data_IF_397762745828
#
_entry.id   IF_397762745828
#
_cell.length_a   1.000
_cell.length_b   1.000
_cell.length_c   1.000
_cell.angle_alpha   90.00
_cell.angle_beta   90.00
_cell.angle_gamma   90.00
#
_symmetry.space_group_name_H-M   'P 1'
#
loop_
_entity.id
_entity.type
_entity.pdbx_description
1 polymer ?
#
# COMPACT_ATOMS: atom_id res chain seq x y z
N UNK A 1 -67.52 -17.41 -14.90
CA UNK A 1 -66.95 -17.06 -15.66
C UNK A 1 -65.74 -17.55 -15.78
N UNK A 2 -65.94 -18.77 -16.88
CA UNK A 2 -64.39 -19.49 -17.17
C UNK A 2 -63.82 -18.51 -17.88
N UNK A 3 -62.33 -18.48 -18.14
CA UNK A 3 -61.25 -19.18 -18.83
C UNK A 3 -59.75 -18.79 -17.80
N UNK A 4 -59.22 -20.23 -17.94
CA UNK A 4 -57.43 -19.91 -17.85
C UNK A 4 -57.12 -19.39 -19.42
N UNK A 5 -55.71 -19.21 -19.42
CA UNK A 5 -55.22 -18.31 -20.79
C UNK A 5 -53.55 -18.78 -20.00
N UNK A 6 -52.67 -19.74 -20.10
CA UNK A 6 -51.46 -20.33 -19.78
C UNK A 6 -50.61 -19.41 -21.45
N UNK A 7 -49.67 -18.67 -21.16
CA UNK A 7 -48.97 -18.88 -22.25
C UNK A 7 -47.48 -19.18 -21.83
N UNK A 8 -46.82 -20.60 -22.65
CA UNK A 8 -45.94 -20.85 -22.66
C UNK A 8 -45.32 -20.93 -23.84
N UNK A 9 -43.93 -20.74 -24.13
CA UNK A 9 -43.02 -20.18 -25.33
C UNK A 9 -41.64 -19.95 -25.26
N UNK A 10 -40.90 -20.71 -24.57
CA UNK A 10 -40.14 -21.44 -25.35
C UNK A 10 -38.95 -21.11 -25.99
N UNK A 11 -37.66 -21.40 -25.73
CA UNK A 11 -36.41 -21.09 -26.38
C UNK A 11 -36.10 -20.86 -27.59
N UNK A 12 -35.23 -20.24 -28.05
CA UNK A 12 -34.37 -20.13 -29.28
C UNK A 12 -32.68 -20.21 -28.86
N UNK A 13 -32.45 -21.42 -29.26
CA UNK A 13 -30.30 -21.35 -28.95
C UNK A 13 -29.93 -20.97 -30.15
N UNK A 14 -29.26 -19.84 -30.10
CA UNK A 14 -28.34 -19.48 -31.26
C UNK A 14 -26.59 -19.71 -30.80
N UNK A 15 -26.56 -21.18 -31.00
CA UNK A 15 -25.06 -21.28 -31.02
C UNK A 15 -24.75 -20.53 -32.17
N UNK A 16 -23.66 -19.91 -31.80
CA UNK A 16 -22.82 -19.10 -32.62
C UNK A 16 -21.36 -19.83 -32.09
N UNK A 17 -20.28 -20.26 -33.17
CA UNK A 17 -18.71 -20.88 -33.04
C UNK A 17 -18.75 -20.05 -34.44
N UNK A 18 -16.89 -19.55 -33.66
CA UNK A 18 -15.83 -18.62 -34.59
C UNK A 18 -15.82 -17.49 -33.99
N UNK A 19 -14.57 -17.38 -34.38
CA UNK A 19 -13.39 -17.20 -34.60
C UNK A 19 -11.68 -17.26 -33.83
N UNK A 20 -11.47 -18.14 -33.74
CA UNK A 20 -9.89 -17.54 -33.04
C UNK A 20 -8.87 -16.44 -34.03
N UNK A 21 -9.52 -14.87 -33.14
CA UNK A 21 -8.31 -14.34 -33.72
C UNK A 21 -6.75 -14.19 -33.00
N UNK A 22 -5.89 -14.61 -33.41
CA UNK A 22 -4.41 -14.40 -32.86
C UNK A 22 -4.05 -13.38 -32.67
N UNK A 23 -3.32 -12.85 -31.94
CA UNK A 23 -3.07 -11.74 -31.37
C UNK A 23 -1.52 -11.85 -31.76
N UNK A 24 -1.13 -11.33 -33.18
CA UNK A 24 0.22 -11.78 -33.82
C UNK A 24 0.80 -10.03 -32.71
N UNK A 25 1.22 -10.15 -32.48
CA UNK A 25 2.03 -8.98 -31.92
C UNK A 25 3.29 -9.06 -32.18
N UNK A 26 4.01 -8.02 -33.13
CA UNK A 26 4.67 -7.44 -34.13
C UNK A 26 6.04 -7.83 -33.03
N UNK A 27 7.22 -8.50 -33.66
CA UNK A 27 8.12 -8.98 -33.51
C UNK A 27 9.02 -7.04 -33.41
N UNK A 28 10.45 -7.02 -33.10
CA UNK A 28 11.27 -6.38 -32.98
C UNK A 28 10.91 -4.66 -32.41
N UNK A 29 11.09 -4.67 -31.16
CA UNK A 29 12.14 -3.36 -31.33
C UNK A 29 13.67 -3.65 -30.05
N UNK A 30 14.71 -4.40 -30.52
CA UNK A 30 15.63 -4.76 -29.12
C UNK A 30 16.18 -3.35 -28.72
N UNK A 31 16.80 -3.52 -27.59
CA UNK A 31 17.38 -3.02 -26.46
C UNK A 31 19.00 -3.79 -26.31
N UNK A 32 19.63 -3.40 -27.16
CA UNK A 32 20.64 -3.50 -26.70
C UNK A 32 21.42 -3.72 -25.63
N UNK A 33 21.81 -4.89 -25.18
CA UNK A 33 22.47 -4.95 -23.50
C UNK A 33 24.29 -5.34 -24.60
N UNK A 34 24.87 -4.09 -24.01
CA UNK A 34 26.09 -3.96 -24.32
C UNK A 34 26.96 -4.89 -23.60
N UNK A 35 27.46 -5.61 -24.77
CA UNK A 35 28.29 -6.59 -24.15
C UNK A 35 30.14 -5.38 -23.73
N UNK A 36 30.64 -5.92 -23.08
CA UNK A 36 32.15 -5.62 -22.54
C UNK A 36 33.12 -6.70 -23.16
N UNK A 37 34.04 -5.85 -23.86
CA UNK A 37 34.83 -6.48 -25.06
C UNK A 37 36.07 -6.96 -24.47
N UNK A 38 36.10 -7.21 -23.27
CA UNK A 38 36.95 -8.47 -22.76
C UNK A 38 36.42 -9.72 -22.29
N UNK A 39 36.25 -10.67 -23.34
CA UNK A 39 36.35 -11.93 -23.22
C UNK A 39 37.24 -12.58 -22.56
N UNK A 40 36.85 -13.11 -21.61
CA UNK A 40 38.07 -14.73 -21.22
C UNK A 40 37.25 -15.30 -20.63
N UNK A 41 36.80 -16.11 -21.20
CA UNK A 41 36.15 -17.37 -20.86
C UNK A 41 37.24 -18.30 -19.56
N UNK A 42 37.08 -18.65 -18.56
CA UNK A 42 37.66 -19.22 -17.93
C UNK A 42 37.19 -20.12 -17.07
N UNK A 43 37.07 -21.35 -17.41
CA UNK A 43 36.76 -22.92 -16.69
C UNK A 43 38.35 -23.39 -16.37
N UNK A 44 38.99 -23.95 -15.56
CA UNK A 44 37.99 -24.65 -14.76
C UNK A 44 38.68 -25.42 -13.21
N UNK A 45 37.57 -25.97 -12.65
CA UNK A 45 38.53 -27.03 -11.61
C UNK A 45 38.59 -27.03 -10.31
N UNK A 46 38.46 -27.09 -9.20
CA UNK A 46 39.42 -27.77 -7.97
C UNK A 46 39.65 -27.25 -6.87
N UNK A 47 39.16 -26.93 -5.73
CA UNK A 47 39.77 -27.89 -4.44
C UNK A 47 40.55 -26.30 -3.51
N UNK A 48 40.72 -27.12 -2.19
CA UNK A 48 41.35 -27.01 -1.04
C UNK A 48 41.76 -26.04 -0.19
N UNK A 49 41.35 -25.98 0.81
CA UNK A 49 41.66 -25.72 2.46
C UNK A 49 43.65 -24.42 2.14
N UNK A 50 43.40 -23.69 3.60
CA UNK A 50 44.18 -23.09 4.15
C UNK A 50 43.92 -21.36 3.65
N UNK A 51 43.42 -20.50 4.92
CA UNK A 51 43.92 -20.38 6.12
C UNK A 51 45.36 -19.41 6.26
N UNK A 52 45.80 -18.68 6.57
CA UNK A 52 46.62 -17.88 7.31
C UNK A 52 46.40 -16.41 7.21
N UNK A 53 46.28 -15.75 8.55
CA UNK A 53 46.83 -14.95 9.48
C UNK A 53 47.30 -13.39 8.86
N UNK A 54 46.27 -12.35 9.72
CA UNK A 54 46.93 -11.31 9.19
C UNK A 54 48.28 -10.63 9.44
N UNK A 55 48.54 -9.50 8.79
CA UNK A 55 49.86 -8.82 8.36
C UNK A 55 49.45 -7.25 8.40
N UNK A 56 49.85 -6.67 9.64
CA UNK A 56 49.69 -5.23 10.08
C UNK A 56 51.26 -4.52 8.81
N UNK A 57 50.92 -3.71 8.01
CA UNK A 57 51.85 -2.70 7.24
C UNK A 57 51.47 -1.79 7.32
N UNK A 58 51.76 -0.57 8.47
CA UNK A 58 51.93 1.12 8.04
C UNK A 58 53.02 1.22 7.04
N UNK A 59 52.69 2.30 6.63
CA UNK A 59 53.55 2.72 5.26
C UNK A 59 52.97 3.73 4.30
N UNK A 60 53.44 5.33 5.18
CA UNK A 60 52.32 6.64 4.37
C UNK A 60 52.82 6.15 2.96
N UNK A 61 53.11 7.76 2.46
CA UNK A 61 53.47 8.84 1.61
C UNK A 61 52.32 9.73 1.70
N UNK A 62 53.09 11.00 1.02
CA UNK A 62 52.43 11.99 1.34
C UNK A 62 52.61 13.11 -0.32
N UNK A 63 50.91 13.49 -0.26
CA UNK A 63 50.70 14.54 -1.25
C UNK A 63 49.05 14.51 -1.42
N UNK A 64 48.50 16.12 -1.25
CA UNK A 64 48.98 16.95 -1.57
C UNK A 64 47.83 17.27 -2.80
N UNK A 65 47.32 18.11 -2.94
CA UNK A 65 46.24 18.61 -3.91
C UNK A 65 45.25 19.38 -2.97
N UNK A 66 44.96 20.41 -2.90
CA UNK A 66 43.37 21.52 -2.79
C UNK A 66 42.47 20.73 -3.55
N UNK A 67 41.29 21.04 -3.13
CA UNK A 67 40.01 21.03 -3.68
C UNK A 67 38.93 20.58 -3.46
N UNK A 68 38.34 21.45 -2.95
CA UNK A 68 37.02 21.83 -1.60
C UNK A 68 35.95 20.63 -2.49
N UNK A 69 35.45 19.60 -1.23
CA UNK A 69 34.15 19.71 -1.75
C UNK A 69 33.20 18.96 -0.29
N UNK A 70 32.42 20.17 -0.27
CA UNK A 70 31.91 20.16 1.15
C UNK A 70 30.65 18.88 1.13
N UNK A 71 31.31 17.71 1.82
CA UNK A 71 30.70 16.35 2.39
C UNK A 71 30.73 16.48 3.32
N UNK A 72 30.12 17.15 4.46
CA UNK A 72 29.67 17.29 5.78
C UNK A 72 28.76 15.78 5.79
N UNK A 73 29.07 14.36 5.99
CA UNK A 73 28.31 13.28 6.82
C UNK A 73 27.66 13.89 7.55
N UNK A 74 25.91 14.38 8.01
CA UNK A 74 25.75 14.82 8.78
C UNK A 74 25.59 13.22 9.59
N UNK A 75 26.14 12.60 10.26
CA UNK A 75 26.59 11.87 11.66
C UNK A 75 26.44 12.81 12.93
N UNK A 76 25.81 13.64 13.14
CA UNK A 76 25.69 14.82 14.09
C UNK A 76 24.08 14.63 14.65
N UNK A 77 24.34 13.88 15.65
CA UNK A 77 23.30 13.63 16.57
C UNK A 77 23.51 15.25 17.61
N UNK A 78 23.14 16.16 16.85
CA UNK A 78 22.71 17.72 17.38
C UNK A 78 21.79 17.79 18.21
N UNK A 79 21.90 17.96 19.68
CA UNK A 79 20.68 18.29 20.51
C UNK A 79 20.25 19.82 19.98
N UNK A 80 20.68 20.23 19.19
CA UNK A 80 19.53 21.38 18.37
C UNK A 80 18.47 20.99 18.94
N UNK A 81 17.53 22.12 20.05
CA UNK A 81 16.17 22.31 20.51
C UNK A 81 15.18 22.12 19.20
N UNK A 82 14.97 20.67 19.43
CA UNK A 82 13.77 20.87 18.08
C UNK A 82 12.83 22.06 18.49
N UNK A 83 12.58 22.82 16.90
CA UNK A 83 11.74 24.35 16.95
C UNK A 83 10.45 23.96 17.42
N UNK A 84 9.51 22.50 17.36
CA UNK A 84 8.38 21.88 17.77
C UNK A 84 8.90 20.74 18.51
N UNK A 85 7.87 20.37 19.37
CA UNK A 85 7.56 19.09 19.89
C UNK A 85 6.82 18.06 18.96
N UNK A 86 7.74 17.18 19.10
CA UNK A 86 7.64 16.05 17.99
C UNK A 86 7.12 14.29 18.98
N UNK A 87 6.38 13.79 18.16
CA UNK A 87 5.46 12.37 18.38
C UNK A 87 5.72 11.10 17.85
N UNK A 88 5.14 10.26 18.00
CA UNK A 88 5.54 8.93 17.19
C UNK A 88 4.67 8.97 16.07
N UNK A 89 3.91 9.98 15.44
CA UNK A 89 3.46 10.36 14.15
C UNK A 89 4.45 11.06 13.80
N UNK A 90 4.85 11.84 14.62
CA UNK A 90 5.92 12.83 13.62
C UNK A 90 7.12 13.07 14.34
N UNK A 91 8.22 11.96 14.07
CA UNK A 91 9.39 11.38 14.73
C UNK A 91 10.54 12.97 14.37
N UNK A 92 10.22 13.85 13.74
CA UNK A 92 10.96 14.84 13.41
C UNK A 92 9.73 16.31 12.64
N UNK A 93 10.48 17.80 13.46
CA UNK A 93 9.88 19.08 12.74
C UNK A 93 9.77 18.47 11.29
N UNK A 94 8.43 19.29 10.50
CA UNK A 94 8.31 19.42 9.51
C UNK A 94 9.08 20.54 9.06
N UNK A 95 8.91 20.75 7.63
CA UNK A 95 9.92 22.16 7.38
C UNK A 95 9.21 22.70 7.73
N UNK A 96 9.37 24.34 8.16
CA UNK A 96 8.57 25.16 8.20
C UNK A 96 8.00 25.84 6.89
N UNK A 97 8.76 25.96 5.93
CA UNK A 97 8.00 26.74 4.70
C UNK A 97 7.08 25.25 4.10
N UNK A 98 6.95 24.15 4.30
CA UNK A 98 5.92 23.21 3.88
C UNK A 98 4.87 23.37 5.16
N UNK A 99 4.36 24.08 6.05
CA UNK A 99 3.39 24.49 6.63
C UNK A 99 2.46 25.00 6.18
N UNK A 100 0.98 24.51 6.59
CA UNK A 100 -0.46 25.16 5.86
C UNK A 100 -0.96 26.00 7.10
N UNK A 101 -1.70 26.94 7.09
CA UNK A 101 -2.39 28.00 8.03
C UNK A 101 -3.19 28.63 7.05
N UNK A 102 -4.01 29.69 7.92
CA UNK A 102 -5.28 30.71 7.08
C UNK A 102 -4.55 31.76 6.40
N UNK A 103 -3.44 31.65 6.72
CA UNK A 103 -2.65 32.89 5.62
C UNK A 103 -1.31 32.45 5.17
N UNK A 104 -1.56 30.58 5.03
CA UNK A 104 -0.68 29.98 3.45
C UNK A 104 -1.88 28.79 3.61
N UNK A 105 -2.90 28.95 2.65
CA UNK A 105 -3.51 27.58 2.40
C UNK A 105 -2.86 26.83 1.31
N UNK A 106 -3.09 25.60 1.75
CA UNK A 106 -2.56 24.66 0.36
C UNK A 106 -3.22 24.65 -1.01
N UNK A 107 -2.55 24.75 -1.73
CA UNK A 107 -2.87 24.49 -2.87
C UNK A 107 -4.27 23.35 -3.28
N UNK A 108 -4.69 23.75 -4.54
CA UNK A 108 -5.63 23.47 -5.33
C UNK A 108 -5.54 22.04 -5.24
N UNK A 109 -6.38 20.94 -4.57
CA UNK A 109 -6.46 19.04 -4.46
C UNK A 109 -5.48 19.00 -3.20
N UNK A 110 -4.87 20.04 -2.53
CA UNK A 110 -4.35 19.61 -1.34
C UNK A 110 -5.44 20.00 0.43
N UNK A 111 -5.19 19.61 1.30
CA UNK A 111 -6.13 19.61 2.41
C UNK A 111 -4.71 20.03 3.67
N UNK A 112 -5.17 21.25 4.38
CA UNK A 112 -4.46 21.68 5.32
C UNK A 112 -4.55 20.36 6.77
N UNK A 113 -3.45 19.42 6.86
CA UNK A 113 -4.14 18.58 7.87
C UNK A 113 -2.86 18.42 9.19
N UNK A 114 -3.41 18.40 10.54
CA UNK A 114 -2.58 18.57 11.68
C UNK A 114 -1.52 17.01 11.36
N UNK A 115 -0.29 17.79 11.67
CA UNK A 115 1.28 16.44 11.34
C UNK A 115 1.52 15.15 12.31
N UNK A 116 0.49 15.88 13.87
CA UNK A 116 0.88 14.91 14.91
C UNK A 116 2.44 15.63 15.63
N UNK A 117 3.19 16.32 15.30
CA UNK A 117 4.15 17.41 16.15
C UNK A 117 3.08 18.89 16.75
N UNK A 118 2.84 18.88 17.44
CA UNK A 118 1.94 19.80 18.21
C UNK A 118 0.76 19.88 17.42
N UNK A 119 0.66 21.23 17.37
CA UNK A 119 -0.72 21.99 16.34
C UNK A 119 -0.52 22.00 14.86
N UNK A 120 0.80 22.04 14.41
CA UNK A 120 1.27 22.08 13.40
C UNK A 120 0.50 21.30 12.50
N UNK A 121 0.56 22.13 11.07
CA UNK A 121 -0.29 21.25 10.23
C UNK A 121 0.62 21.44 9.10
N UNK A 122 0.24 20.18 8.03
CA UNK A 122 0.81 20.99 6.54
C UNK A 122 -0.33 20.27 5.41
N UNK A 123 0.25 20.22 3.80
CA UNK A 123 -0.98 20.28 2.99
C UNK A 123 -0.39 18.44 2.77
N UNK A 124 -1.79 18.15 2.53
CA UNK A 124 -1.41 16.32 1.60
C UNK A 124 -2.74 16.39 0.62
N UNK A 125 -1.86 15.56 -0.48
CA UNK A 125 -2.54 15.57 -1.34
C UNK A 125 -3.89 14.49 -1.03
N UNK A 126 -5.63 15.07 -1.31
CA UNK A 126 -6.78 14.55 -0.55
C UNK A 126 -6.75 13.33 -2.33
N UNK A 127 -7.49 12.28 -2.02
CA UNK A 127 -7.24 10.65 -3.47
C UNK A 127 -7.49 11.10 -4.66
N UNK A 128 -7.38 10.17 -5.63
CA UNK A 128 -8.61 9.92 -6.64
C UNK A 128 -7.34 9.36 -7.91
N UNK A 129 -8.05 8.91 -8.33
CA UNK A 129 -7.15 8.47 -9.46
C UNK A 129 -6.36 8.72 -10.58
N UNK A 130 -5.76 8.53 -11.65
CA UNK A 130 -4.94 9.34 -12.54
C UNK A 130 -6.21 9.57 -13.53
N UNK A 131 -5.77 11.03 -14.03
CA UNK A 131 -7.00 11.51 -15.24
C UNK A 131 -6.13 12.30 -15.99
N UNK A 132 -6.55 12.45 -17.31
CA UNK A 132 -6.74 13.41 -18.62
C UNK A 132 -7.53 14.38 -18.23
N UNK A 133 -8.82 13.62 -18.65
CA UNK A 133 -9.69 14.94 -18.34
C UNK A 133 -10.65 14.25 -16.92
N UNK A 134 -11.97 15.40 -16.80
CA UNK A 134 -13.27 14.85 -16.16
C UNK A 134 -13.82 13.97 -16.29
N UNK A 135 -13.93 13.53 -17.66
CA UNK A 135 -14.33 11.89 -17.61
C UNK A 135 -13.67 10.70 -17.34
N UNK A 136 -12.43 10.52 -16.90
CA UNK A 136 -11.79 9.72 -16.02
C UNK A 136 -12.17 9.72 -14.78
N UNK A 137 -12.35 10.91 -14.42
CA UNK A 137 -13.14 10.81 -12.95
C UNK A 137 -14.31 10.21 -12.49
N UNK A 138 -14.56 8.32 -12.68
CA UNK A 138 -15.53 8.31 -12.82
C UNK A 138 -17.21 8.87 -11.75
N UNK A 139 -16.46 9.74 -10.61
CA UNK A 139 -17.21 9.87 -9.54
C UNK A 139 -17.82 11.33 -9.66
N UNK A 140 -18.88 12.05 -9.50
CA UNK A 140 -19.12 13.25 -9.73
C UNK A 140 -19.00 13.80 -9.40
N UNK A 141 -18.32 13.42 -7.84
CA UNK A 141 -17.67 14.36 -7.22
C UNK A 141 -16.54 14.41 -7.08
N UNK A 142 -15.83 14.24 -8.23
CA UNK A 142 -14.11 14.19 -8.34
C UNK A 142 -14.06 15.23 -9.82
N UNK A 143 -13.15 16.14 -10.23
CA UNK A 143 -12.59 16.85 -11.12
C UNK A 143 -11.37 16.44 -11.56
N UNK A 144 -10.56 16.33 -12.48
CA UNK A 144 -9.63 15.99 -13.08
C UNK A 144 -8.54 17.81 -13.23
N UNK A 145 -7.73 17.40 -12.03
CA UNK A 145 -6.61 18.27 -12.29
C UNK A 145 -5.55 18.00 -13.10
N UNK A 146 -5.38 18.32 -14.54
CA UNK A 146 -5.00 18.72 -15.10
C UNK A 146 -3.00 19.12 -15.21
N UNK A 147 -3.12 19.63 -13.91
CA UNK A 147 -1.42 20.22 -13.47
C UNK A 147 -0.72 18.92 -12.72
N UNK A 148 -1.51 18.42 -12.48
CA UNK A 148 -1.06 16.76 -11.43
C UNK A 148 -1.66 15.63 -12.32
N UNK A 149 -2.29 15.74 -13.10
CA UNK A 149 -2.68 14.46 -13.84
C UNK A 149 -3.50 13.40 -13.06
N UNK A 150 -4.59 14.10 -11.55
CA UNK A 150 -5.21 13.42 -10.81
C UNK A 150 -6.62 13.70 -10.80
N UNK A 151 -7.72 13.02 -10.57
CA UNK A 151 -8.71 13.16 -9.99
C UNK A 151 -8.69 13.69 -8.49
N UNK A 152 -9.30 15.03 -8.61
CA UNK A 152 -9.18 15.29 -7.01
C UNK A 152 -11.12 15.16 -6.60
N UNK A 153 -11.28 15.15 -5.65
CA UNK A 153 -12.70 15.70 -5.12
C UNK A 153 -12.78 16.95 -4.92
N UNK A 154 -13.60 17.62 -5.41
CA UNK A 154 -14.71 18.84 -5.73
C UNK A 154 -15.76 19.33 -4.63
N UNK A 155 -16.16 17.50 -4.11
CA UNK A 155 -17.27 17.97 -2.50
C UNK A 155 -16.71 17.85 -1.49
N UNK A 156 -17.02 17.99 -0.32
CA UNK A 156 -16.59 17.80 0.99
C UNK A 156 -17.40 16.97 1.49
N UNK A 157 -16.58 15.79 2.42
CA UNK A 157 -17.18 14.91 2.55
C UNK A 157 -16.41 13.89 2.38
N UNK A 158 -16.53 12.40 2.47
CA UNK A 158 -16.11 11.28 1.47
C UNK A 158 -17.55 10.18 1.56
N UNK A 159 -17.19 9.04 0.47
CA UNK A 159 -17.89 8.40 0.41
C UNK A 159 -17.34 7.11 0.57
N UNK A 160 -16.06 7.15 0.65
CA UNK A 160 -15.31 6.12 1.29
C UNK A 160 -14.05 6.50 1.78
N UNK A 161 -13.04 5.33 1.84
CA UNK A 161 -11.89 6.02 2.68
C UNK A 161 -10.66 6.24 1.68
N UNK A 162 -10.98 5.67 0.40
CA UNK A 162 -9.68 6.54 -0.85
C UNK A 162 -10.45 7.92 -1.13
N UNK A 163 -11.63 8.59 -0.45
CA UNK A 163 -12.10 9.81 -0.60
C UNK A 163 -11.09 10.94 0.14
N UNK A 164 -10.52 10.39 1.29
CA UNK A 164 -9.34 10.65 2.49
C UNK A 164 -8.04 10.71 2.05
N UNK A 165 -7.35 11.28 2.88
CA UNK A 165 -5.94 11.34 3.12
C UNK A 165 -5.50 10.48 3.39
N UNK A 166 -4.65 9.62 3.21
CA UNK A 166 -3.85 8.49 3.88
C UNK A 166 -3.96 8.61 4.87
N UNK A 167 -4.20 7.60 5.75
CA UNK A 167 -4.27 7.39 7.44
C UNK A 167 -5.78 7.91 7.49
N UNK A 168 -6.47 8.57 7.05
CA UNK A 168 -7.90 8.86 7.49
C UNK A 168 -8.48 7.87 6.47
N UNK A 169 -9.75 7.45 7.19
CA UNK A 169 -11.08 6.81 7.00
C UNK A 169 -12.24 7.65 6.87
N UNK A 170 -13.42 7.39 5.93
CA UNK A 170 -14.40 7.75 5.83
C UNK A 170 -15.11 7.16 7.08
N UNK A 171 -15.81 8.00 7.65
CA UNK A 171 -16.84 7.55 8.54
C UNK A 171 -17.68 8.78 8.99
N UNK A 172 -19.04 8.40 8.44
CA UNK A 172 -20.27 9.02 8.60
C UNK A 172 -20.62 10.36 7.56
N UNK A 173 -19.26 10.07 6.13
CA UNK A 173 -19.33 11.06 5.28
C UNK A 173 -18.10 12.11 5.85
N UNK A 174 -17.31 11.64 6.65
CA UNK A 174 -16.22 12.80 7.08
C UNK A 174 -14.96 11.79 7.45
N UNK A 175 -13.85 12.74 6.80
CA UNK A 175 -13.05 11.75 7.15
C UNK A 175 -11.74 11.69 8.52
N UNK A 176 -11.90 10.81 9.01
CA UNK A 176 -11.49 10.36 11.00
C UNK A 176 -10.12 9.94 10.37
N UNK A 177 -9.21 10.65 11.38
CA UNK A 177 -7.59 10.48 11.68
C UNK A 177 -7.66 9.12 12.30
N UNK A 178 -6.91 8.34 11.43
CA UNK A 178 -6.54 7.21 11.59
C UNK A 178 -5.21 6.61 11.43
N UNK A 179 -4.75 7.52 11.70
CA UNK A 179 -3.23 7.28 11.56
C UNK A 179 -2.62 6.67 12.68
N UNK A 180 -1.73 5.21 12.77
CA UNK A 180 -1.31 4.52 13.62
C UNK A 180 0.34 4.72 13.45
N UNK A 181 0.83 5.30 14.41
CA UNK A 181 2.33 5.37 14.64
C UNK A 181 3.12 4.00 14.18
N UNK A 182 4.43 4.01 13.50
CA UNK A 182 5.08 2.81 13.09
C UNK A 182 6.64 3.27 13.03
N UNK A 183 7.37 2.12 13.58
CA UNK A 183 8.87 2.28 12.33
C UNK A 183 8.91 1.42 11.78
N UNK A 184 8.28 0.29 11.45
CA UNK A 184 8.62 -0.57 10.54
C UNK A 184 7.31 -1.19 10.34
N UNK A 185 7.15 -2.09 9.27
CA UNK A 185 5.68 -2.34 8.90
C UNK A 185 5.25 -3.86 10.20
N UNK A 186 6.44 -4.18 11.17
CA UNK A 186 6.12 -5.25 12.01
C UNK A 186 5.08 -4.38 13.04
N UNK A 187 5.32 -3.09 13.19
CA UNK A 187 4.44 -2.09 13.93
C UNK A 187 3.17 -2.34 13.67
N UNK A 188 2.68 -2.61 12.77
CA UNK A 188 1.16 -2.12 12.08
C UNK A 188 0.36 -3.79 12.09
N UNK A 189 -0.82 -3.76 11.73
CA UNK A 189 -1.64 -5.24 12.08
C UNK A 189 -1.74 -5.77 10.45
N UNK A 190 -1.98 -6.79 10.88
CA UNK A 190 -2.19 -7.80 9.39
C UNK A 190 -3.18 -7.00 8.21
N UNK A 191 -2.13 -7.16 7.03
CA UNK A 191 -2.80 -6.27 5.97
C UNK A 191 -2.26 -4.72 5.54
N UNK A 192 -1.82 -4.07 6.50
CA UNK A 192 -0.75 -2.84 6.67
C UNK A 192 0.60 -3.04 6.01
N UNK A 193 1.32 -2.20 5.64
CA UNK A 193 2.62 -1.75 5.77
C UNK A 193 2.66 -0.17 6.40
N UNK A 194 4.21 -0.08 7.04
CA UNK A 194 4.46 1.19 7.70
C UNK A 194 4.87 2.36 6.51
N UNK A 195 3.67 2.81 6.14
CA UNK A 195 4.17 4.20 5.32
C UNK A 195 4.80 5.46 5.75
N UNK A 196 5.96 5.92 4.72
CA UNK A 196 7.26 6.89 4.90
C UNK A 196 6.00 7.95 3.69
N UNK A 197 5.14 8.87 4.15
CA UNK A 197 4.67 10.17 3.95
C UNK A 197 5.96 11.03 3.20
N UNK A 198 7.08 11.07 4.40
CA UNK A 198 7.65 12.33 4.71
C UNK A 198 8.59 11.97 4.98
N UNK A 199 9.61 12.55 5.78
CA UNK A 199 11.11 11.69 6.67
C UNK A 199 10.76 12.50 7.57
N UNK A 200 9.37 13.20 8.14
CA UNK A 200 9.02 13.69 9.07
C UNK A 200 7.66 12.82 9.88
N UNK A 201 7.12 12.06 8.47
CA UNK A 201 5.96 11.19 9.26
C UNK A 201 5.12 9.62 8.67
N UNK A 202 5.11 9.03 9.85
CA UNK A 202 5.21 7.69 9.28
C UNK A 202 3.86 6.95 10.16
N UNK A 203 3.23 6.25 9.13
CA UNK A 203 2.30 5.90 10.38
C UNK A 203 2.01 4.35 9.09
N UNK A 204 0.86 3.15 10.05
CA UNK A 204 0.35 2.14 9.06
C UNK A 204 -0.34 2.49 8.06
N UNK A 205 -0.45 2.38 7.32
CA UNK A 205 -1.51 2.62 5.61
C UNK A 205 -1.73 0.96 5.51
N UNK A 206 -3.12 0.83 5.55
CA UNK A 206 -3.65 -0.25 4.67
C UNK A 206 -3.36 -0.64 3.31
N UNK A 207 -3.00 -1.63 2.83
CA UNK A 207 -2.60 -2.46 1.83
C UNK A 207 -3.73 -2.44 0.60
N UNK A 208 -4.69 -3.41 1.13
CA UNK A 208 -6.07 -3.53 0.15
C UNK A 208 -6.93 -2.47 0.32
N UNK A 209 -6.73 -1.90 -0.98
CA UNK A 209 -7.48 -0.79 -1.31
C UNK A 209 -7.86 -0.98 -2.91
N UNK A 210 -9.53 -0.29 -3.09
CA UNK A 210 -10.17 -0.21 -4.38
C UNK A 210 -8.94 0.14 -5.38
N UNK A 211 -8.57 -0.29 -6.60
CA UNK A 211 -8.10 0.17 -7.54
C UNK A 211 -8.73 -0.21 -9.01
N UNK A 212 -8.61 0.50 -10.08
CA UNK A 212 -8.73 0.19 -11.17
C UNK A 212 -7.48 -0.54 -12.32
N UNK A 213 -6.58 0.01 -11.45
CA UNK A 213 -5.37 -0.46 -12.53
C UNK A 213 -3.89 -0.18 -11.53
N UNK A 214 -2.78 -0.34 -12.00
CA UNK A 214 -1.20 -0.68 -11.21
C UNK A 214 -1.56 0.89 -10.91
N UNK A 215 -1.51 2.02 -11.25
CA UNK A 215 -1.38 3.63 -11.11
C UNK A 215 -1.73 3.80 -9.60
N UNK A 216 -2.86 3.31 -9.28
CA UNK A 216 -3.82 3.40 -8.07
C UNK A 216 -3.04 2.76 -6.90
N UNK A 217 -2.07 2.06 -7.05
CA UNK A 217 -2.07 1.16 -6.16
C UNK A 217 0.17 1.74 -6.43
N UNK A 218 0.21 2.65 -7.22
CA UNK A 218 2.11 2.92 -7.16
C UNK A 218 2.44 3.54 -5.99
N UNK A 219 1.81 4.12 -5.36
CA UNK A 219 2.11 4.87 -3.60
C UNK A 219 2.62 3.67 -2.59
N UNK A 220 1.92 2.44 -2.71
CA UNK A 220 1.94 1.31 -2.40
C UNK A 220 3.09 0.31 -2.77
N UNK A 221 3.54 0.34 -3.81
CA UNK A 221 4.48 -0.50 -4.38
C UNK A 221 3.99 -1.88 -4.71
N UNK A 222 2.78 -1.79 -5.39
CA UNK A 222 2.30 -2.95 -5.32
C UNK A 222 1.16 -2.84 -6.41
N UNK A 223 1.50 -4.34 -6.76
CA UNK A 223 -0.24 -4.34 -8.33
C UNK A 223 -1.44 -4.02 -7.78
N UNK A 224 -2.30 -3.87 -9.01
CA UNK A 224 -3.90 -4.25 -8.77
C UNK A 224 -4.03 -5.66 -9.46
N UNK A 225 -5.31 -5.78 -8.56
CA UNK A 225 -5.39 -7.87 -8.56
C UNK A 225 -7.09 -7.58 -7.91
N UNK A 226 -7.64 -9.15 -8.26
CA UNK A 226 -8.80 -9.40 -7.58
C UNK A 226 -8.47 -11.01 -6.54
N UNK A 227 -7.90 -10.37 -5.33
CA UNK A 227 -7.73 -11.81 -4.73
C UNK A 227 -8.15 -12.35 -4.35
N UNK A 228 -9.48 -12.08 -4.13
CA UNK A 228 -10.86 -12.36 -3.79
C UNK A 228 -11.78 -13.14 -4.65
N UNK A 229 -11.51 -12.85 -5.96
CA UNK A 229 -12.47 -13.50 -7.08
C UNK A 229 -13.57 -13.01 -7.23
N UNK A 230 -14.40 -11.79 -6.75
CA UNK A 230 -15.47 -11.60 -6.66
C UNK A 230 -15.47 -10.56 -7.46
N UNK A 231 -14.17 -10.11 -8.23
CA UNK A 231 -14.87 -8.82 -9.50
C UNK A 231 -14.06 -7.46 -8.89
N UNK A 232 -13.42 -7.57 -7.55
CA UNK A 232 -13.28 -6.60 -7.29
C UNK A 232 -12.18 -5.99 -7.33
N UNK A 233 -11.34 -5.38 -7.75
CA UNK A 233 -9.94 -5.19 -7.67
C UNK A 233 -9.21 -4.25 -6.41
N UNK A 234 -8.20 -4.82 -6.26
CA UNK A 234 -7.80 -3.80 -4.95
C UNK A 234 -5.77 -4.19 -4.74
N UNK A 235 -5.67 -3.45 -4.41
CA UNK A 235 -4.31 -3.19 -4.10
C UNK A 235 -3.63 -4.22 -3.36
N UNK A 236 -2.49 -5.06 -4.34
CA UNK A 236 -2.01 -6.53 -3.29
C UNK A 236 -0.58 -7.01 -3.53
N UNK A 237 0.02 -6.69 -2.31
CA UNK A 237 1.29 -7.63 -2.34
C UNK A 237 1.63 -8.52 -3.83
N UNK A 238 2.61 -8.48 -4.42
CA UNK A 238 3.05 -9.24 -5.10
C UNK A 238 3.78 -10.56 -4.39
N UNK A 239 3.19 -11.75 -5.49
CA UNK A 239 4.66 -13.49 -4.90
C UNK A 239 5.83 -12.70 -5.52
N UNK A 240 6.07 -11.85 -6.68
CA UNK A 240 7.42 -11.79 -7.56
C UNK A 240 7.43 -10.82 -7.47
N UNK A 241 7.77 -9.54 -6.39
CA UNK A 241 7.94 -8.22 -5.95
C UNK A 241 8.99 -7.85 -7.47
N UNK A 242 9.76 -8.48 -7.61
CA UNK A 242 10.66 -8.05 -8.75
C UNK A 242 10.46 -8.44 -10.42
N UNK A 243 9.76 -9.50 -10.71
CA UNK A 243 8.81 -9.55 -11.87
C UNK A 243 7.99 -9.26 -11.77
N UNK A 244 7.38 -8.97 -13.47
CA UNK A 244 5.90 -8.38 -13.20
C UNK A 244 5.10 -9.73 -13.01
N UNK A 245 4.63 -9.84 -12.33
CA UNK A 245 3.61 -10.93 -11.54
C UNK A 245 2.29 -10.29 -12.29
N UNK A 246 1.61 -10.64 -13.36
CA UNK A 246 0.34 -10.96 -13.77
C UNK A 246 -0.93 -11.24 -12.80
N UNK A 247 -0.63 -11.61 -11.88
CA UNK A 247 -1.78 -12.08 -10.81
C UNK A 247 -1.07 -12.04 -9.18
N UNK A 248 -1.44 -10.94 -8.61
CA UNK A 248 -1.52 -10.34 -7.43
C UNK A 248 -2.00 -11.89 -6.44
N UNK A 249 -0.96 -12.06 -5.45
CA UNK A 249 -1.62 -13.33 -4.94
C UNK A 249 -2.98 -13.67 -4.41
N UNK A 250 -3.54 -14.77 -5.47
CA UNK A 250 -4.84 -14.93 -5.77
C UNK A 250 -5.25 -16.19 -4.74
N UNK A 251 -6.29 -16.18 -3.73
CA UNK A 251 -6.89 -16.98 -3.03
C UNK A 251 -7.18 -18.67 -3.64
N UNK A 252 -7.32 -18.71 -5.35
CA UNK A 252 -7.08 -20.24 -5.90
C UNK A 252 -5.59 -20.50 -5.62
N UNK A 253 -4.82 -19.88 -5.44
CA UNK A 253 -2.93 -20.63 -4.98
C UNK A 253 -2.80 -20.63 -3.61
N UNK A 254 -3.36 -20.01 -3.00
CA UNK A 254 -3.78 -20.46 -1.40
C UNK A 254 -4.77 -21.60 -0.66
N UNK A 255 -6.27 -21.55 -1.44
CA UNK A 255 -6.82 -22.86 -1.12
C UNK A 255 -6.61 -24.50 -0.75
N UNK A 256 -5.27 -24.44 -1.50
CA UNK A 256 -4.47 -25.78 -1.37
C UNK A 256 -4.11 -25.93 0.30
N UNK A 257 -3.85 -24.89 1.02
CA UNK A 257 -3.57 -25.29 2.42
C UNK A 257 -4.69 -24.84 2.68
N UNK A 258 -5.38 -25.34 3.82
CA UNK A 258 -6.49 -25.05 4.85
C UNK A 258 -5.86 -24.48 6.00
N UNK A 259 -4.85 -24.79 6.35
CA UNK A 259 -4.33 -23.53 7.27
C UNK A 259 -4.01 -22.20 7.21
N UNK A 260 -3.40 -22.16 6.17
CA UNK A 260 -3.39 -20.62 5.29
C UNK A 260 -4.28 -20.71 3.76
N UNK A 261 -5.13 -20.34 3.52
CA UNK A 261 -6.23 -20.14 2.42
C UNK A 261 -6.66 -18.80 2.13
N UNK A 262 -5.89 -18.05 2.26
CA UNK A 262 -6.03 -16.15 2.11
C UNK A 262 -4.73 -15.65 1.83
N UNK A 263 -4.43 -14.83 0.90
CA UNK A 263 -3.36 -13.96 0.78
C UNK A 263 -3.13 -13.04 2.15
N UNK A 264 -2.17 -13.08 2.36
CA UNK A 264 -1.24 -12.24 3.82
C UNK A 264 -0.65 -11.73 3.14
N UNK A 265 -0.53 -9.78 3.79
CA UNK A 265 0.96 -9.38 3.56
C UNK A 265 1.90 -9.75 4.48
N UNK A 266 3.26 -9.43 4.15
CA UNK A 266 4.07 -9.72 4.58
C UNK A 266 4.50 -8.62 5.85
N UNK A 267 5.04 -8.84 6.72
CA UNK A 267 5.38 -7.53 7.63
C UNK A 267 5.84 -6.39 6.99
N UNK A 268 6.57 -6.57 6.09
CA UNK A 268 7.18 -5.57 5.21
C UNK A 268 6.39 -5.02 4.20
N UNK A 269 5.12 -5.76 4.50
CA UNK A 269 3.93 -5.33 2.98
C UNK A 269 3.98 -5.47 1.83
N UNK A 270 5.31 -5.26 1.15
CA UNK A 270 5.68 -5.74 -0.04
C UNK A 270 5.27 -7.23 -0.83
N UNK A 271 5.52 -8.22 0.07
CA UNK A 271 5.66 -9.48 -0.42
C UNK A 271 4.21 -9.91 0.18
N UNK A 272 2.99 -10.75 -1.18
CA UNK A 272 2.36 -11.88 -0.62
C UNK A 272 2.97 -13.19 0.19
N UNK A 273 2.08 -13.53 0.92
CA UNK A 273 2.51 -15.06 1.24
C UNK A 273 1.06 -15.75 1.51
N UNK A 274 0.82 -17.18 1.02
CA UNK A 274 -0.35 -17.45 1.91
C UNK A 274 -0.08 -17.76 3.62
N UNK A 275 -1.40 -17.18 4.16
CA UNK A 275 -1.68 -17.24 5.55
C UNK A 275 -2.95 -16.94 6.09
N UNK A 276 -3.28 -16.56 7.41
CA UNK A 276 -4.67 -16.88 8.01
C UNK A 276 -4.99 -15.45 8.22
N UNK A 277 -4.63 -14.54 7.51
CA UNK A 277 -4.80 -12.90 7.96
C UNK A 277 -4.55 -12.04 6.55
N UNK A 278 -5.75 -12.47 5.37
CA UNK A 278 -5.89 -11.91 4.54
C UNK A 278 -6.94 -11.42 3.94
N UNK A 279 -7.46 -10.76 2.66
CA UNK A 279 -8.79 -10.64 2.22
C UNK A 279 -9.79 -11.85 2.29
N UNK A 280 -11.05 -11.84 2.21
CA UNK A 280 -12.27 -12.53 1.85
C UNK A 280 -13.40 -12.34 1.54
N UNK A 281 -14.25 -13.20 0.98
CA UNK A 281 -15.21 -12.25 0.61
C UNK A 281 -16.70 -13.19 1.37
N UNK A 282 -16.58 -14.11 1.76
CA UNK A 282 -17.04 -15.16 2.64
C UNK A 282 -16.71 -15.91 3.84
N UNK A 283 -16.90 -16.60 5.07
CA UNK A 283 -16.40 -17.02 6.13
C UNK A 283 -15.98 -18.51 5.67
N UNK A 284 -16.18 -19.05 4.92
CA UNK A 284 -15.75 -20.47 3.83
C UNK A 284 -14.42 -20.44 3.57
N UNK A 285 -14.04 -19.05 2.83
CA UNK A 285 -12.55 -18.76 2.35
C UNK A 285 -11.88 -18.60 3.80
N UNK A 286 -11.69 -18.33 4.95
CA UNK A 286 -10.83 -18.08 6.34
C UNK A 286 -10.45 -19.46 6.40
N UNK A 287 -9.50 -19.62 7.22
CA UNK A 287 -8.97 -20.98 7.82
C UNK A 287 -9.96 -20.65 9.10
N UNK A 288 -9.78 -22.42 9.54
CA UNK A 288 -10.88 -22.78 10.52
C UNK A 288 -10.56 -22.13 11.96
N UNK A 289 -11.99 -21.37 12.61
CA UNK A 289 -11.90 -20.98 13.59
C UNK A 289 -11.43 -19.44 13.43
N UNK A 290 -12.06 -18.75 12.42
CA UNK A 290 -11.48 -17.25 11.89
C UNK A 290 -12.85 -16.98 11.15
N UNK A 291 -13.13 -15.85 11.47
CA UNK A 291 -14.46 -15.00 10.87
C UNK A 291 -14.00 -14.01 9.77
N UNK A 292 -14.74 -13.91 8.71
CA UNK A 292 -14.51 -12.69 7.65
C UNK A 292 -15.28 -11.96 8.25
N UNK A 293 -14.55 -10.26 8.14
CA UNK A 293 -15.03 -9.07 9.04
C UNK A 293 -14.72 -8.12 8.07
N UNK A 294 -15.45 -6.88 8.13
CA UNK A 294 -15.63 -5.74 7.72
C UNK A 294 -14.55 -4.57 8.81
N UNK A 295 -13.58 -4.90 9.54
CA UNK A 295 -13.32 -4.14 10.29
C UNK A 295 -12.94 -2.57 10.01
N UNK A 296 -13.36 -1.73 8.25
CA UNK A 296 -12.96 -0.91 8.34
C UNK A 296 -14.12 -0.11 7.75
N UNK A 297 -15.34 -0.46 7.81
CA UNK A 297 -16.84 -0.04 7.15
C UNK A 297 -16.75 0.60 5.79
N UNK A 298 -15.64 -0.23 4.89
CA UNK A 298 -15.54 0.45 3.59
C UNK A 298 -16.34 -1.42 2.48
N UNK A 299 -16.69 -2.28 3.12
CA UNK A 299 -17.16 -3.12 2.82
C UNK A 299 -16.10 -4.41 1.96
N UNK A 300 -14.89 -3.83 2.45
CA UNK A 300 -14.15 -4.96 2.52
C UNK A 300 -13.60 -5.99 3.76
N UNK A 301 -13.53 -7.46 3.58
CA UNK A 301 -13.46 -7.98 4.64
C UNK A 301 -12.13 -8.75 4.70
N UNK A 302 -11.91 -9.04 6.14
CA UNK A 302 -10.56 -9.88 6.12
C UNK A 302 -10.60 -11.18 7.37
N UNK A 303 -10.00 -11.60 7.11
CA UNK A 303 -9.59 -13.01 8.11
C UNK A 303 -9.03 -12.14 8.92
N UNK A 304 -10.08 -12.62 10.33
CA UNK A 304 -9.78 -12.35 11.78
C UNK A 304 -10.05 -13.38 12.88
N UNK A 305 -9.25 -13.82 14.38
CA UNK A 305 -9.55 -14.34 14.74
C UNK A 305 -10.91 -13.83 15.98
N UNK A 306 -11.69 -14.90 16.35
CA UNK A 306 -13.15 -14.35 16.82
C UNK A 306 -13.00 -13.66 18.21
N UNK A 307 -13.78 -12.79 18.26
CA UNK A 307 -13.84 -12.35 20.14
C UNK A 307 -12.90 -11.23 20.17
N UNK A 308 -13.09 -10.32 19.03
CA UNK A 308 -12.28 -9.58 19.22
C UNK A 308 -12.93 -8.26 20.03
N UNK A 309 -12.13 -7.20 20.64
CA UNK A 309 -12.12 -6.16 21.64
C UNK A 309 -12.82 -5.16 20.93
N UNK A 310 -13.51 -4.88 19.20
CA UNK A 310 -13.77 -4.10 18.47
C UNK A 310 -14.43 -5.00 16.94
N UNK A 311 -15.12 -4.45 16.69
CA UNK A 311 -15.55 -4.85 15.26
C UNK A 311 -15.35 -3.89 14.11
N UNK A 312 -15.00 -3.01 14.08
CA UNK A 312 -15.09 -1.78 13.27
C UNK A 312 -13.85 -0.80 13.47
N UNK A 313 -13.74 -0.18 12.93
CA UNK A 313 -12.25 1.63 13.21
C UNK A 313 -12.93 2.20 13.80
N UNK A 314 -14.46 2.74 13.68
CA UNK A 314 -15.31 3.76 14.43
C UNK A 314 -15.44 3.62 16.13
N UNK A 315 -15.33 1.92 16.02
CA UNK A 315 -15.14 1.70 17.64
C UNK A 315 -13.95 2.16 18.68
N UNK A 316 -13.06 2.06 17.94
CA UNK A 316 -11.75 3.18 18.54
C UNK A 316 -11.63 4.57 18.53
N UNK A 317 -10.69 4.66 19.25
CA UNK A 317 -10.16 6.09 19.60
C UNK A 317 -9.66 6.57 18.19
N UNK A 318 -9.41 8.30 17.98
CA UNK A 318 -8.39 9.25 17.19
C UNK A 318 -7.04 8.49 16.91
N UNK A 319 -6.54 7.75 16.04
CA UNK A 319 -5.20 7.44 16.17
C UNK A 319 -5.31 6.78 16.34
N UNK A 320 -6.61 5.41 16.29
CA UNK A 320 -6.50 3.99 16.44
C UNK A 320 -7.12 3.55 15.62
N UNK A 321 -6.45 2.13 14.87
CA UNK A 321 -7.68 1.59 14.14
C UNK A 321 -7.64 -0.52 14.71
N UNK A 322 -9.62 -0.21 14.38
CA UNK A 322 -9.79 -1.89 14.69
C UNK A 322 -8.67 -2.84 13.51
N UNK A 323 -7.70 -3.84 14.01
CA UNK A 323 -7.11 -4.58 13.40
C UNK A 323 -6.62 -5.59 14.52
N UNK A 324 -6.05 -7.06 13.59
CA UNK A 324 -5.77 -8.00 13.91
C UNK A 324 -3.52 -7.55 13.94
N UNK A 325 -3.26 -7.90 15.14
CA UNK A 325 -2.03 -7.19 15.41
C UNK A 325 -1.41 -8.96 15.07
N UNK A 326 -0.25 -8.60 14.80
CA UNK A 326 0.78 -9.59 14.05
C UNK A 326 1.35 -10.68 15.26
N UNK A 327 0.73 -11.27 16.32
CA UNK A 327 0.82 -11.51 17.77
C UNK A 327 -0.47 -12.63 17.66
N UNK A 328 -1.06 -13.03 16.58
CA UNK A 328 -1.97 -14.10 16.64
C UNK A 328 -2.79 -13.86 17.54
N UNK A 329 -4.12 -12.55 17.42
CA UNK A 329 -4.67 -12.27 18.90
C UNK A 329 -6.35 -11.76 17.32
N UNK A 330 -7.34 -11.60 18.48
CA UNK A 330 -8.08 -11.46 17.91
C UNK A 330 -7.96 -9.44 17.71
N UNK A 331 -8.78 -9.09 16.79
CA UNK A 331 -9.58 -7.96 16.52
C UNK A 331 -8.78 -6.83 17.65
N UNK A 332 -8.20 -5.87 17.98
CA UNK A 332 -8.13 -4.71 19.01
C UNK A 332 -7.84 -3.63 18.36
N UNK A 333 -8.58 -2.43 18.85
CA UNK A 333 -7.77 -0.69 18.91
C UNK A 333 -6.71 -0.69 19.20
N UNK A 334 -5.66 -0.80 18.04
CA UNK A 334 -4.16 -0.62 18.01
C UNK A 334 -3.94 1.22 17.70
N UNK A 335 -3.28 1.55 18.40
CA UNK A 335 -2.55 2.84 18.64
C UNK A 335 -0.78 2.91 17.61
N UNK A 336 -0.52 1.93 17.87
CA UNK A 336 1.06 1.96 17.31
C UNK A 336 1.68 1.82 18.71
N UNK A 337 2.86 1.42 18.65
CA UNK A 337 4.19 2.19 19.53
C UNK A 337 4.49 3.01 19.37
N UNK A 338 4.28 4.04 20.89
CA UNK A 338 4.74 5.09 21.13
C UNK A 338 6.34 4.53 20.91
N UNK A 339 6.99 5.28 19.82
CA UNK A 339 8.31 4.96 19.68
C UNK A 339 9.38 6.20 20.28
#
# INVERSE_FOLDING_TARGET
MRFFASFLLAAAVAAGCGETAASSYPEDAGSDASTDPDGDIVFPDGGVDGGVDGGDSDGGLDGGLDGGVDGGLDGGVDGGSSWCNTSALCPSCPDPDALCDPENPCPSGEVCLLTGCEDLSRCFVTGGGACQDDEDCANPAYSCDQTINRCLRVVSGCDDSNDCVAGFACEDGSCADRRVPCASGADCPHGFTCFFASADQRFCRRITRPCDNDIDCLTLGVPCGDPDGIGGQECMPSLLPNEPDPISCDLLQCMQDSAAPVCESSAEGTVAACGRFGPCAEPDDCASGFDCLDLWGDGRKECVLPDGSCADSRDCASQQVCGSPRIEAPPMCISGAAM
#
